data_IF_493173496925
#
_entry.id   IF_493173496925
#
_cell.length_a   1.000
_cell.length_b   1.000
_cell.length_c   1.000
_cell.angle_alpha   90.00
_cell.angle_beta   90.00
_cell.angle_gamma   90.00
#
_symmetry.space_group_name_H-M   'P 1'
#
loop_
_entity.id
_entity.type
_entity.pdbx_description
1 polymer ?
#
# COMPACT_ATOMS: atom_id res chain seq x y z
N UNK A 1 -6.13 -0.94 14.24
CA UNK A 1 -7.21 -2.15 13.96
C UNK A 1 -7.72 -3.40 15.13
N UNK A 2 -6.51 -3.76 15.29
CA UNK A 2 -6.52 -4.54 16.91
C UNK A 2 -7.24 -3.64 17.98
N UNK A 3 -6.74 -2.46 18.57
CA UNK A 3 -7.26 -1.57 19.23
C UNK A 3 -8.60 -1.64 18.98
N UNK A 4 -9.46 -0.95 18.07
CA UNK A 4 -10.29 -0.47 17.65
C UNK A 4 -11.45 -1.57 17.70
N UNK A 5 -11.09 -3.06 17.18
CA UNK A 5 -11.94 -4.18 16.71
C UNK A 5 -12.78 -4.43 17.68
N UNK A 6 -12.40 -4.73 19.22
CA UNK A 6 -13.31 -4.75 20.21
C UNK A 6 -13.98 -4.18 20.70
N UNK A 7 -14.03 -2.67 20.52
CA UNK A 7 -14.84 -1.62 20.70
C UNK A 7 -16.04 -1.93 19.74
N UNK A 8 -15.63 -2.18 18.60
CA UNK A 8 -16.77 -2.12 17.91
C UNK A 8 -17.42 -3.80 17.53
N UNK A 9 -16.87 -4.78 18.50
CA UNK A 9 -17.23 -6.10 18.13
C UNK A 9 -16.92 -6.26 16.55
N UNK A 10 -16.12 -6.21 15.67
CA UNK A 10 -15.74 -6.34 14.68
C UNK A 10 -14.97 -6.92 13.83
N UNK A 11 -15.01 -8.11 13.46
CA UNK A 11 -14.51 -9.03 12.36
C UNK A 11 -13.12 -8.31 11.44
N UNK A 12 -11.66 -8.66 11.93
CA UNK A 12 -10.62 -8.03 11.35
C UNK A 12 -10.22 -9.28 9.97
N UNK A 13 -10.45 -9.17 9.28
CA UNK A 13 -10.05 -9.51 7.51
C UNK A 13 -8.94 -8.78 7.20
N UNK A 14 -8.06 -9.28 6.98
CA UNK A 14 -6.29 -9.04 5.80
C UNK A 14 -6.17 -9.90 4.67
N UNK A 15 -6.78 -9.14 3.74
CA UNK A 15 -7.04 -9.60 2.39
C UNK A 15 -5.44 -9.38 1.84
N UNK A 16 -4.86 -10.40 1.30
CA UNK A 16 -3.55 -10.35 0.58
C UNK A 16 -3.71 -9.79 -0.62
N UNK A 17 -3.16 -8.78 -1.31
CA UNK A 17 -3.47 -8.37 -2.75
C UNK A 17 -2.63 -9.56 -4.04
N UNK A 18 -2.98 -9.21 -4.81
CA UNK A 18 -3.19 -10.35 -6.09
C UNK A 18 -1.22 -9.95 -6.50
N UNK A 19 -0.58 -11.18 -6.49
CA UNK A 19 0.86 -11.24 -6.77
C UNK A 19 1.89 -11.09 -5.61
N UNK A 20 1.24 -11.08 -4.34
CA UNK A 20 2.09 -10.63 -3.39
C UNK A 20 1.91 -12.07 -2.65
N UNK A 21 2.81 -12.24 -1.70
CA UNK A 21 3.00 -13.46 -0.83
C UNK A 21 2.44 -14.67 -1.83
N UNK A 22 1.58 -15.28 -1.21
CA UNK A 22 0.94 -16.74 -1.61
C UNK A 22 -0.04 -16.51 -2.95
N UNK A 23 -0.83 -15.23 -2.77
CA UNK A 23 -1.96 -14.76 -3.71
C UNK A 23 -1.27 -14.78 -4.95
N UNK A 24 -0.59 -15.46 -5.77
CA UNK A 24 -0.20 -16.14 -6.94
C UNK A 24 -1.01 -16.03 -8.26
N UNK A 25 -1.75 -15.57 -9.26
CA UNK A 25 -2.66 -15.76 -10.03
C UNK A 25 -2.12 -16.90 -10.98
N UNK A 26 -0.78 -16.75 -11.27
CA UNK A 26 -0.30 -17.63 -12.19
C UNK A 26 0.90 -18.91 -11.17
N UNK A 27 0.61 -19.25 -10.03
CA UNK A 27 1.58 -19.58 -9.29
C UNK A 27 2.92 -19.51 -9.35
N UNK A 28 3.98 -19.71 -9.18
CA UNK A 28 6.03 -19.68 -9.90
C UNK A 28 5.98 -18.84 -11.37
N UNK A 29 4.88 -18.67 -12.06
CA UNK A 29 4.91 -18.10 -13.38
C UNK A 29 4.35 -16.47 -13.26
N UNK A 30 3.94 -16.17 -12.16
CA UNK A 30 3.16 -14.67 -12.32
C UNK A 30 4.07 -13.68 -13.17
N UNK A 31 5.39 -14.19 -12.89
CA UNK A 31 6.19 -12.64 -13.05
C UNK A 31 7.01 -13.13 -14.26
N UNK A 32 6.35 -14.05 -15.04
CA UNK A 32 7.39 -15.26 -16.53
C UNK A 32 7.24 -14.33 -17.24
N UNK A 33 6.49 -13.10 -17.39
CA UNK A 33 6.09 -12.33 -18.81
C UNK A 33 5.21 -11.44 -19.01
N UNK A 34 4.87 -10.25 -19.57
CA UNK A 34 3.63 -9.40 -19.87
C UNK A 34 2.60 -9.33 -19.99
N UNK A 35 2.26 -11.01 -20.25
CA UNK A 35 1.02 -10.95 -20.59
C UNK A 35 0.47 -11.55 -19.20
N UNK A 36 1.26 -12.19 -17.86
CA UNK A 36 1.05 -13.07 -17.03
C UNK A 36 1.10 -11.57 -16.21
N UNK A 37 2.25 -10.64 -16.15
CA UNK A 37 1.90 -9.85 -15.37
C UNK A 37 1.11 -8.37 -15.78
N UNK A 38 0.15 -8.64 -16.57
CA UNK A 38 -0.78 -7.63 -17.26
C UNK A 38 -2.33 -7.59 -16.22
N UNK A 39 -1.92 -9.07 -15.56
CA UNK A 39 -3.23 -8.67 -14.60
C UNK A 39 -3.21 -8.02 -12.99
N UNK A 40 -1.75 -7.76 -13.02
CA UNK A 40 -1.18 -7.15 -11.67
C UNK A 40 -1.56 -5.43 -12.07
N UNK A 41 -2.79 -4.75 -11.68
CA UNK A 41 -3.09 -3.72 -11.66
C UNK A 41 -3.95 -3.19 -10.38
N UNK A 42 -3.96 -2.37 -10.03
CA UNK A 42 -4.96 -1.64 -8.74
C UNK A 42 -6.43 -1.87 -9.32
N UNK A 43 -7.14 -1.72 -10.31
CA UNK A 43 -8.42 -2.02 -10.71
C UNK A 43 -8.90 -3.84 -10.71
N UNK A 44 -7.94 -4.31 -11.09
CA UNK A 44 -8.23 -5.64 -10.43
C UNK A 44 -7.99 -5.92 -8.81
N UNK A 45 -7.09 -5.97 -8.46
CA UNK A 45 -6.78 -6.04 -6.90
C UNK A 45 -8.36 -5.07 -6.11
N UNK A 46 -8.40 -3.99 -6.55
CA UNK A 46 -10.19 -3.49 -6.00
C UNK A 46 -10.73 -4.57 -6.35
N UNK A 47 -11.57 -5.15 -7.72
CA UNK A 47 -12.39 -6.06 -7.87
C UNK A 47 -12.05 -7.80 -6.79
N UNK A 48 -10.51 -8.21 -6.53
CA UNK A 48 -10.41 -8.88 -5.75
C UNK A 48 -11.28 -8.93 -4.13
N UNK A 49 -11.05 -7.66 -3.65
CA UNK A 49 -11.41 -7.26 -2.76
C UNK A 49 -13.04 -7.46 -2.34
N UNK A 50 -13.35 -6.26 -3.63
CA UNK A 50 -14.99 -6.23 -3.28
C UNK A 50 -15.75 -7.60 -3.67
N UNK A 51 -15.31 -9.07 -4.45
CA UNK A 51 -15.53 -10.18 -4.34
C UNK A 51 -15.23 -10.88 -2.93
N UNK A 52 -14.31 -10.74 -2.41
CA UNK A 52 -14.02 -11.39 -1.18
C UNK A 52 -15.05 -10.44 -0.25
N UNK A 53 -14.91 -9.63 0.25
CA UNK A 53 -16.19 -8.84 0.53
C UNK A 53 -17.80 -9.49 0.46
N UNK A 54 -17.99 -9.28 -0.51
CA UNK A 54 -19.45 -10.10 -0.95
C UNK A 54 -19.55 -11.47 -0.79
N UNK A 55 -17.90 -12.06 -0.90
CA UNK A 55 -17.94 -13.59 -0.49
C UNK A 55 -18.15 -13.79 1.05
N UNK A 56 -17.35 -13.27 1.64
CA UNK A 56 -17.53 -12.89 3.28
C UNK A 56 -19.00 -12.62 3.90
N UNK A 57 -19.46 -11.47 3.40
CA UNK A 57 -21.12 -11.54 3.73
C UNK A 57 -22.11 -12.29 3.49
N UNK A 58 -22.11 -13.40 2.09
CA UNK A 58 -22.85 -14.41 1.81
C UNK A 58 -22.76 -15.83 1.95
N UNK A 59 -20.96 -15.93 2.21
CA UNK A 59 -20.85 -17.13 2.77
C UNK A 59 -21.23 -17.39 4.19
N UNK A 60 -22.23 -18.71 4.41
CA UNK A 60 -22.60 -18.87 6.02
C UNK A 60 -22.77 -20.23 6.02
N UNK A 61 -21.53 -20.92 5.55
CA UNK A 61 -20.76 -22.12 5.80
C UNK A 61 -19.48 -22.32 6.14
N UNK A 62 -18.09 -21.87 5.37
CA UNK A 62 -17.41 -21.43 5.35
C UNK A 62 -16.67 -20.78 6.83
N UNK A 63 -16.88 -19.34 6.66
CA UNK A 63 -16.60 -18.12 7.24
C UNK A 63 -17.36 -17.59 7.78
N UNK A 64 -19.11 -18.17 7.70
CA UNK A 64 -19.88 -17.31 8.78
C UNK A 64 -20.13 -15.78 9.53
N UNK A 65 -19.47 -15.02 8.94
CA UNK A 65 -19.69 -13.88 9.72
C UNK A 65 -20.45 -13.06 10.03
N UNK A 66 -21.78 -13.24 8.53
CA UNK A 66 -22.69 -12.26 8.33
C UNK A 66 -24.30 -13.05 8.59
N UNK A 67 -25.03 -13.05 9.59
CA UNK A 67 -26.09 -13.96 9.60
C UNK A 67 -27.50 -13.14 8.04
N UNK A 68 -28.01 -14.17 7.75
CA UNK A 68 -28.82 -13.98 7.00
C UNK A 68 -29.81 -12.94 6.78
N UNK A 69 -29.96 -11.67 6.16
CA UNK A 69 -30.43 -10.65 6.13
C UNK A 69 -30.12 -8.93 6.68
N UNK A 70 -28.75 -9.46 7.41
CA UNK A 70 -27.73 -8.41 8.24
C UNK A 70 -27.11 -7.82 6.91
N UNK A 71 -27.22 -6.53 7.31
CA UNK A 71 -26.58 -5.74 6.43
C UNK A 71 -24.94 -5.30 7.69
N UNK A 72 -23.98 -5.49 7.92
CA UNK A 72 -23.23 -5.30 8.15
C UNK A 72 -21.71 -3.98 7.73
N UNK A 73 -22.15 -2.98 8.54
CA UNK A 73 -20.57 -2.23 7.59
C UNK A 73 -19.35 -2.81 7.65
N UNK A 74 -19.02 -2.04 6.52
CA UNK A 74 -17.72 -2.68 5.86
C UNK A 74 -16.78 -1.31 6.17
N UNK A 75 -15.57 -1.17 6.80
CA UNK A 75 -14.66 -0.41 6.80
C UNK A 75 -13.19 -0.97 6.37
N UNK A 76 -12.41 -0.06 5.34
CA UNK A 76 -11.73 -0.42 4.76
C UNK A 76 -10.30 -0.07 5.46
N UNK A 77 -9.23 -0.66 5.85
CA UNK A 77 -7.75 0.01 6.35
C UNK A 77 -6.60 0.16 5.70
N UNK A 78 -5.64 0.93 5.57
CA UNK A 78 -4.64 0.81 4.44
C UNK A 78 -3.53 1.90 5.01
N UNK A 79 -2.61 1.72 4.87
CA UNK A 79 -1.55 2.53 5.02
C UNK A 79 -0.15 2.69 3.43
N UNK A 80 0.07 3.79 3.41
CA UNK A 80 1.02 3.86 1.70
C UNK A 80 -0.01 3.41 0.63
N UNK A 81 0.09 2.73 -0.63
CA UNK A 81 -0.10 1.61 -1.22
C UNK A 81 -1.48 1.37 -0.93
N UNK A 82 -1.20 0.65 0.18
CA UNK A 82 -2.73 0.04 0.66
C UNK A 82 -4.03 1.11 1.61
N UNK A 83 -3.17 2.40 1.79
CA UNK A 83 -3.88 3.02 1.91
C UNK A 83 -4.78 4.43 0.69
N UNK A 84 -4.08 4.08 -0.58
CA UNK A 84 -4.66 4.42 -1.81
C UNK A 84 -5.85 3.58 -2.25
N UNK A 85 -5.68 2.04 -2.44
CA UNK A 85 -6.37 0.97 -2.46
C UNK A 85 -7.43 1.24 -1.61
N UNK A 86 -7.49 1.40 -0.59
CA UNK A 86 -8.27 1.73 0.79
C UNK A 86 -9.55 2.86 0.39
N UNK A 87 -9.12 3.85 0.32
CA UNK A 87 -9.61 4.99 -0.62
C UNK A 87 -9.91 5.15 -1.70
N UNK A 88 -9.76 4.06 -2.75
CA UNK A 88 -9.93 4.05 -4.01
C UNK A 88 -11.27 2.77 -3.99
N UNK A 89 -11.32 1.78 -2.97
CA UNK A 89 -12.03 1.01 -3.17
C UNK A 89 -13.71 1.43 -2.83
N UNK A 90 -13.67 2.16 -1.49
CA UNK A 90 -14.42 3.23 -0.83
C UNK A 90 -15.09 4.34 -2.53
N UNK A 91 -14.61 4.75 -3.01
CA UNK A 91 -14.98 5.79 -3.90
C UNK A 91 -15.20 5.10 -5.21
N UNK A 92 -15.21 3.69 -5.68
CA UNK A 92 -15.46 2.40 -6.57
C UNK A 92 -16.08 1.55 -6.17
N UNK A 93 -16.60 1.25 -5.05
CA UNK A 93 -17.55 0.57 -4.37
C UNK A 93 -18.20 0.96 -3.22
N UNK A 94 -18.36 2.36 -3.20
CA UNK A 94 -19.90 2.45 -2.32
C UNK A 94 -20.84 1.89 -1.85
N UNK A 95 -21.55 0.68 -2.79
CA UNK A 95 -22.42 -0.12 -2.53
C UNK A 95 -21.86 -1.36 -1.51
N UNK A 96 -20.80 -1.10 -1.62
CA UNK A 96 -19.79 -2.73 -0.62
C UNK A 96 -18.85 -2.25 0.51
N UNK A 97 -18.55 -1.41 0.38
CA UNK A 97 -17.96 -0.52 1.39
C UNK A 97 -17.88 0.66 2.07
N UNK A 98 -18.75 0.57 3.12
CA UNK A 98 -19.08 1.95 4.44
C UNK A 98 -18.38 2.96 4.64
N UNK A 99 -16.77 2.71 4.58
CA UNK A 99 -16.22 3.57 4.72
C UNK A 99 -14.16 3.36 4.79
N UNK A 100 -12.99 3.95 4.53
CA UNK A 100 -11.85 4.09 4.55
C UNK A 100 -11.04 4.79 5.35
N UNK A 101 -10.02 4.27 6.05
CA UNK A 101 -8.91 4.67 7.04
C UNK A 101 -7.82 4.40 5.60
N UNK A 102 -7.68 5.61 4.89
CA UNK A 102 -6.71 5.86 3.85
C UNK A 102 -4.85 6.58 5.21
N UNK A 103 -4.28 5.78 5.44
CA UNK A 103 -3.27 6.52 6.73
C UNK A 103 -2.41 6.66 5.69
N UNK A 104 -1.57 7.62 5.34
CA UNK A 104 -0.44 8.39 5.01
C UNK A 104 -0.51 8.06 3.55
N UNK A 105 -2.28 7.91 2.38
CA UNK A 105 -2.04 7.42 1.16
C UNK A 105 -1.60 8.33 0.12
N UNK A 106 -0.58 8.42 -0.20
CA UNK A 106 -0.06 9.51 -1.25
C UNK A 106 -0.69 9.68 -2.78
N UNK A 107 -2.45 9.76 -2.40
CA UNK A 107 -3.32 10.34 -3.79
C UNK A 107 -3.06 10.95 -4.87
N UNK A 108 -2.09 12.25 -4.27
CA UNK A 108 -2.09 12.92 -5.37
C UNK A 108 -0.55 13.22 -5.76
N UNK A 109 0.24 12.57 -5.16
CA UNK A 109 1.53 11.94 -6.06
C UNK A 109 1.63 11.38 -7.75
N UNK A 110 0.93 11.72 -8.49
CA UNK A 110 0.94 11.40 -10.07
C UNK A 110 1.31 12.68 -10.46
N UNK A 111 1.85 12.17 -11.59
CA UNK A 111 2.57 13.55 -12.85
C UNK A 111 1.28 14.06 -13.39
N UNK A 112 1.45 15.57 -13.33
CA UNK A 112 0.27 16.57 -13.61
C UNK A 112 -0.26 17.22 -12.60
N UNK A 113 -0.17 16.57 -11.38
CA UNK A 113 -1.10 16.97 -10.28
C UNK A 113 -0.35 18.45 -9.27
N UNK A 114 0.66 18.72 -10.01
CA UNK A 114 1.13 19.89 -9.54
C UNK A 114 1.89 19.53 -8.28
N UNK A 115 2.24 18.70 -7.36
CA UNK A 115 2.78 18.20 -6.42
C UNK A 115 4.42 18.43 -6.85
N UNK A 116 4.95 18.85 -5.95
CA UNK A 116 6.40 19.34 -5.75
C UNK A 116 7.19 17.74 -5.53
N UNK A 117 8.14 16.86 -6.54
CA UNK A 117 8.44 15.77 -6.16
C UNK A 117 9.31 15.90 -4.98
N UNK A 118 9.72 17.30 -4.83
CA UNK A 118 11.05 17.53 -3.49
C UNK A 118 10.44 17.35 -2.30
N UNK A 119 8.87 17.63 -2.22
CA UNK A 119 8.24 18.22 -0.99
C UNK A 119 8.36 16.95 0.09
N UNK A 120 8.48 15.60 -0.35
CA UNK A 120 9.19 14.75 1.11
C UNK A 120 10.19 14.45 1.48
N UNK A 121 11.16 15.05 0.62
CA UNK A 121 12.80 15.29 0.75
C UNK A 121 12.83 16.75 1.86
N UNK A 122 12.28 17.79 1.41
CA UNK A 122 12.20 18.67 1.73
C UNK A 122 11.80 18.59 3.07
N UNK A 123 10.65 18.16 3.67
CA UNK A 123 10.01 17.52 4.99
C UNK A 123 10.66 16.65 6.12
N UNK A 124 11.56 15.90 5.42
CA UNK A 124 12.67 15.25 5.55
C UNK A 124 13.68 16.38 6.36
N UNK A 125 14.22 16.88 5.34
CA UNK A 125 15.90 17.48 5.68
C UNK A 125 14.91 18.12 6.74
N UNK A 126 14.01 19.03 6.55
CA UNK A 126 13.81 19.88 7.65
C UNK A 126 13.39 19.67 8.66
N UNK A 127 12.55 17.97 9.47
CA UNK A 127 12.61 17.22 10.49
C UNK A 127 13.84 16.68 10.95
N UNK A 128 14.99 16.76 10.27
CA UNK A 128 16.24 16.00 10.54
C UNK A 128 16.49 17.48 11.06
N UNK A 129 17.23 18.78 10.48
CA UNK A 129 17.33 19.62 10.98
C UNK A 129 16.98 20.42 12.11
N UNK A 130 15.65 20.20 12.48
CA UNK A 130 14.53 20.75 13.30
C UNK A 130 14.96 20.01 14.40
N UNK A 131 15.60 18.56 14.85
CA UNK A 131 16.15 17.67 15.91
C UNK A 131 17.50 17.88 16.15
N UNK A 132 17.96 19.15 15.72
CA UNK A 132 19.24 19.33 16.01
C UNK A 132 20.59 18.55 15.17
N UNK A 133 20.17 18.23 13.95
CA UNK A 133 21.65 17.10 13.32
C UNK A 133 22.19 17.97 12.27
N UNK A 134 23.27 17.56 11.76
CA UNK A 134 24.20 18.69 11.01
C UNK A 134 23.76 18.35 9.57
N UNK A 135 22.93 18.78 8.63
CA UNK A 135 23.32 18.49 7.16
C UNK A 135 24.48 17.80 6.49
N UNK A 136 25.74 18.34 6.99
CA UNK A 136 26.92 18.23 6.38
C UNK A 136 27.64 16.84 6.69
N UNK A 137 26.91 16.08 7.25
CA UNK A 137 26.99 14.41 7.49
C UNK A 137 26.49 13.70 6.47
N UNK A 138 25.76 13.94 6.17
CA UNK A 138 25.25 13.97 4.25
C UNK A 138 25.61 14.24 3.45
N UNK A 139 25.78 15.71 3.19
CA UNK A 139 26.42 16.14 1.86
C UNK A 139 27.85 15.66 1.73
N UNK A 140 29.04 15.69 2.82
CA UNK A 140 29.71 15.33 2.27
C UNK A 140 30.25 14.04 2.40
N UNK A 141 29.24 13.32 2.67
CA UNK A 141 29.34 11.54 2.27
C UNK A 141 28.93 11.66 1.01
N UNK A 142 27.88 12.18 0.75
CA UNK A 142 27.48 12.26 -1.11
C UNK A 142 28.90 12.62 -1.96
N UNK A 143 29.34 13.63 -1.46
CA UNK A 143 30.61 14.39 -2.47
C UNK A 143 31.95 13.29 -2.39
N UNK A 144 32.09 12.74 -0.83
CA UNK A 144 32.82 11.39 -0.86
C UNK A 144 32.47 10.55 -2.10
N UNK A 145 31.58 9.85 -1.96
CA UNK A 145 30.98 9.02 -2.72
C UNK A 145 31.74 9.55 -4.40
N UNK A 146 31.01 10.72 -4.93
CA UNK A 146 31.11 11.08 -6.46
C UNK A 146 32.82 11.59 -6.66
N UNK A 147 33.47 11.46 -5.48
CA UNK A 147 35.03 11.67 -5.50
C UNK A 147 35.54 10.39 -6.01
N UNK A 148 35.14 9.24 -4.68
CA UNK A 148 35.66 8.14 -5.15
C UNK A 148 35.16 7.97 -6.73
N UNK A 149 33.92 7.82 -7.14
CA UNK A 149 34.05 6.95 -8.43
C UNK A 149 34.20 7.47 -9.67
N UNK A 150 34.99 8.93 -9.50
CA UNK A 150 35.42 9.36 -10.50
C UNK A 150 37.24 8.61 -10.52
N UNK A 151 37.73 8.02 -9.10
CA UNK A 151 38.95 7.89 -9.13
C UNK A 151 39.26 5.98 -9.59
N UNK A 152 38.55 5.51 -10.04
CA UNK A 152 38.20 4.20 -10.58
C UNK A 152 39.06 3.50 -9.56
N UNK A 153 39.02 3.57 -8.06
CA UNK A 153 39.41 2.74 -6.59
C UNK A 153 38.39 2.20 -6.22
N UNK A 154 37.00 1.59 -7.46
CA UNK A 154 36.38 0.38 -6.92
C UNK A 154 36.80 -0.88 -6.91
N UNK A 155 38.09 -1.29 -5.84
CA UNK A 155 38.59 -2.67 -5.55
C UNK A 155 37.32 -3.19 -5.52
N UNK A 156 37.34 -4.62 -6.28
CA UNK A 156 36.03 -5.51 -6.35
C UNK A 156 36.40 -6.00 -4.62
N UNK A 157 34.78 -5.62 -4.36
CA UNK A 157 34.93 -6.60 -3.23
C UNK A 157 34.44 -8.38 -3.77
N UNK A 158 35.78 -8.66 -3.82
CA UNK A 158 35.67 -9.99 -4.06
C UNK A 158 35.65 -10.89 -2.78
#
# INVERSE_FOLDING_TARGET
MWDLAPLFNAAIVFAEHRYYGESQPFGKRSYMDVLRLGYLNEIQALADFAELISFLKTDQKELGFCPMGTEIPVIVFGGSYGGMLAAWLRMKYPHIVDGAWASSAPLRIFYGTGINPESVSRTITTNYLTSGCDRKVFSDGFVAIEKMSKTGHLTAFN
#
